data_IF_561390046519
#
_entry.id   IF_561390046519
#
_cell.length_a   1.000
_cell.length_b   1.000
_cell.length_c   1.000
_cell.angle_alpha   90.00
_cell.angle_beta   90.00
_cell.angle_gamma   90.00
#
_symmetry.space_group_name_H-M   'P 1'
#
loop_
_entity.id
_entity.type
_entity.pdbx_description
1 polymer ?
#
# COMPACT_ATOMS: atom_id res chain seq x y z
N UNK A 1 -17.88 11.12 -4.99
CA UNK A 1 -16.66 11.70 -5.73
C UNK A 1 -15.91 12.26 -4.62
N UNK A 2 -14.96 11.43 -4.55
CA UNK A 2 -13.84 12.21 -3.88
C UNK A 2 -12.52 12.48 -4.44
N UNK A 3 -12.29 13.76 -3.93
CA UNK A 3 -11.62 15.57 -5.08
C UNK A 3 -10.27 14.40 -5.13
N UNK A 4 -9.36 13.82 -6.23
CA UNK A 4 -8.23 13.96 -6.90
C UNK A 4 -6.74 14.54 -5.84
N UNK A 5 -7.25 16.05 -5.48
CA UNK A 5 -6.35 16.71 -5.86
C UNK A 5 -5.08 17.32 -4.43
N UNK A 6 -5.97 16.87 -3.03
CA UNK A 6 -5.08 17.35 -1.65
C UNK A 6 -3.92 17.16 -1.30
N UNK A 7 -3.48 15.44 -2.01
CA UNK A 7 -3.36 14.60 -1.22
C UNK A 7 -1.26 14.79 -1.38
N UNK A 8 -1.08 14.61 -2.93
CA UNK A 8 0.26 14.78 -3.12
C UNK A 8 0.74 16.46 -3.27
N UNK A 9 0.12 16.97 -3.13
CA UNK A 9 0.56 18.36 -3.42
C UNK A 9 1.55 18.76 -1.77
N UNK A 10 1.18 18.38 -0.33
CA UNK A 10 2.01 18.25 0.51
C UNK A 10 3.56 17.51 0.79
N UNK A 11 3.22 16.44 -0.23
CA UNK A 11 4.39 15.91 -0.30
C UNK A 11 5.58 15.85 -0.91
N UNK A 12 5.38 17.25 -1.69
CA UNK A 12 6.36 18.00 -3.08
C UNK A 12 7.38 18.89 -2.33
N UNK A 13 6.27 19.27 -1.79
CA UNK A 13 7.39 20.16 -0.64
C UNK A 13 8.44 20.13 0.32
N UNK A 14 8.31 19.00 0.52
CA UNK A 14 9.29 18.44 1.58
C UNK A 14 10.00 17.13 0.47
N UNK A 15 10.32 17.41 -0.42
CA UNK A 15 11.05 16.08 -1.98
C UNK A 15 11.00 15.05 -1.62
N UNK A 16 9.44 14.40 -0.95
CA UNK A 16 9.12 13.17 -0.17
C UNK A 16 8.76 12.46 -1.89
N UNK A 17 9.24 11.91 -2.57
CA UNK A 17 8.50 10.92 -3.71
C UNK A 17 7.70 10.12 -3.17
N UNK A 18 6.38 9.41 -3.77
CA UNK A 18 5.74 8.85 -3.53
C UNK A 18 5.37 8.19 -4.85
N UNK A 19 4.41 7.37 -5.04
CA UNK A 19 4.04 6.58 -6.21
C UNK A 19 2.70 6.19 -5.82
N UNK A 20 1.80 6.83 -6.28
CA UNK A 20 0.15 5.97 -6.15
C UNK A 20 -0.24 4.77 -6.79
N UNK A 21 -0.72 3.70 -6.48
CA UNK A 21 -0.43 2.56 -7.44
C UNK A 21 -1.94 1.90 -7.30
N UNK A 22 -3.14 1.96 -8.04
CA UNK A 22 -4.20 1.35 -8.00
C UNK A 22 -4.24 -0.08 -7.65
N UNK A 23 -4.83 -0.60 -6.74
CA UNK A 23 -4.98 -2.40 -6.50
C UNK A 23 -6.41 -2.83 -7.21
N UNK A 24 -6.35 -3.43 -8.54
CA UNK A 24 -7.52 -3.56 -8.92
C UNK A 24 -8.08 -5.25 -8.70
N UNK A 25 -8.95 -5.25 -9.08
CA UNK A 25 -10.32 -6.57 -8.97
C UNK A 25 -9.16 -7.88 -9.19
N UNK A 26 -8.16 -7.96 -10.28
CA UNK A 26 -8.09 -8.89 -10.93
C UNK A 26 -6.55 -9.44 -9.99
N UNK A 27 -6.15 -8.59 -9.17
CA UNK A 27 -4.78 -8.58 -8.13
C UNK A 27 -5.44 -9.19 -6.75
N UNK A 28 -7.14 -9.72 -6.55
CA UNK A 28 -7.70 -9.75 -5.74
C UNK A 28 -8.03 -11.33 -6.21
N UNK A 29 -8.46 -11.39 -7.30
CA UNK A 29 -8.99 -12.35 -7.95
C UNK A 29 -7.52 -13.48 -8.43
N UNK A 30 -6.19 -13.22 -7.94
CA UNK A 30 -5.12 -13.73 -8.30
C UNK A 30 -4.77 -14.54 -6.58
N UNK A 31 -5.05 -13.65 -5.87
CA UNK A 31 -5.21 -14.23 -4.48
C UNK A 31 -5.93 -14.93 -4.10
N UNK A 32 -7.23 -15.76 -4.03
CA UNK A 32 -8.27 -16.40 -4.20
C UNK A 32 -7.79 -17.97 -4.01
N UNK A 33 -7.60 -18.84 -3.04
CA UNK A 33 -7.30 -20.45 -3.16
C UNK A 33 -7.64 -20.72 -4.16
N UNK A 34 -6.69 -22.32 -4.42
CA UNK A 34 -7.31 -23.14 -6.06
C UNK A 34 -7.62 -23.70 -5.58
N UNK A 35 -7.33 -24.50 -4.40
CA UNK A 35 -7.67 -25.65 -3.78
C UNK A 35 -8.34 -25.77 -2.24
N UNK A 36 -9.22 -26.65 -1.72
CA UNK A 36 -9.76 -26.82 -0.47
C UNK A 36 -8.76 -26.85 0.26
N UNK A 37 -7.54 -26.49 0.43
CA UNK A 37 -6.09 -26.15 1.53
C UNK A 37 -5.99 -25.36 1.79
N UNK A 38 -6.36 -24.12 1.06
CA UNK A 38 -5.95 -22.94 1.54
C UNK A 38 -7.43 -21.38 0.76
N UNK A 39 -7.29 -21.22 1.71
CA UNK A 39 -8.71 -20.01 1.79
C UNK A 39 -8.28 -18.86 0.36
N UNK A 40 -6.39 -18.67 0.76
CA UNK A 40 -6.15 -17.55 0.44
C UNK A 40 -4.56 -17.61 -0.30
N UNK A 41 -4.31 -17.79 -1.41
CA UNK A 41 -2.71 -17.51 -2.05
C UNK A 41 -2.01 -16.09 -2.20
N UNK A 42 -0.63 -16.54 -1.53
CA UNK A 42 -0.46 -15.73 -1.11
C UNK A 42 0.86 -15.20 -2.60
N UNK A 43 1.07 -15.63 -2.76
CA UNK A 43 1.89 -15.54 -4.40
C UNK A 43 1.96 -16.89 -5.56
N UNK A 44 2.22 -16.68 -6.62
CA UNK A 44 2.62 -17.64 -7.78
C UNK A 44 3.74 -18.25 -7.41
N UNK A 45 4.33 -19.30 -8.12
CA UNK A 45 6.06 -20.15 -7.78
C UNK A 45 6.69 -19.60 -9.02
N UNK A 46 6.28 -18.67 -9.88
CA UNK A 46 7.04 -17.98 -10.67
C UNK A 46 7.96 -16.90 -10.34
N UNK A 47 9.31 -16.66 -10.66
CA UNK A 47 10.36 -15.71 -10.54
C UNK A 47 9.62 -14.56 -10.26
N UNK A 48 10.28 -14.02 -9.46
CA UNK A 48 9.53 -12.18 -8.90
C UNK A 48 9.60 -11.28 -10.66
N UNK A 49 10.70 -11.73 -11.79
CA UNK A 49 10.24 -11.19 -12.99
C UNK A 49 9.07 -11.32 -13.88
N UNK A 50 8.38 -12.88 -13.43
CA UNK A 50 7.38 -13.10 -14.04
C UNK A 50 5.98 -13.15 -13.02
N UNK A 51 5.81 -12.13 -12.04
CA UNK A 51 4.40 -11.93 -11.36
C UNK A 51 3.88 -11.05 -11.91
N UNK A 52 3.05 -10.83 -12.64
CA UNK A 52 2.58 -9.57 -13.37
C UNK A 52 2.07 -8.86 -11.84
N UNK A 53 1.66 -8.10 -12.59
CA UNK A 53 1.25 -6.44 -11.56
C UNK A 53 1.88 -6.09 -9.89
N UNK A 54 3.24 -7.04 -9.99
CA UNK A 54 4.07 -6.88 -9.08
C UNK A 54 3.97 -6.37 -7.79
N UNK A 55 4.36 -5.08 -7.18
CA UNK A 55 3.67 -4.71 -5.40
C UNK A 55 2.22 -4.37 -5.27
N UNK A 56 1.28 -5.04 -6.47
CA UNK A 56 -0.19 -4.81 -5.96
C UNK A 56 -0.70 -5.89 -5.57
N UNK A 57 -0.58 -6.89 -6.35
CA UNK A 57 -0.65 -8.80 -6.18
C UNK A 57 -0.78 -8.87 -4.39
N UNK A 58 0.80 -8.76 -3.55
CA UNK A 58 1.04 -8.84 -2.32
C UNK A 58 -0.30 -7.80 -1.17
N UNK A 59 -0.36 -6.50 -1.90
CA UNK A 59 -1.04 -5.77 -1.34
C UNK A 59 -2.76 -5.51 -0.66
N UNK A 60 -3.30 -6.81 -2.09
CA UNK A 60 -4.74 -7.13 -2.55
C UNK A 60 -4.38 -8.77 -1.34
N UNK A 61 -3.19 -9.47 -1.38
CA UNK A 61 -3.16 -10.45 -0.41
C UNK A 61 -3.00 -10.24 0.97
N UNK A 62 -2.39 -8.72 1.45
CA UNK A 62 -2.47 -8.61 2.95
C UNK A 62 -4.23 -7.84 2.84
N UNK A 63 -4.81 -7.13 2.52
CA UNK A 63 -6.26 -6.77 2.07
C UNK A 63 -6.90 -7.51 2.44
N UNK A 64 -7.09 -8.91 1.97
CA UNK A 64 -7.92 -10.12 1.78
C UNK A 64 -7.22 -10.72 3.33
N UNK A 65 -6.19 -11.11 3.73
CA UNK A 65 -5.67 -11.80 4.71
C UNK A 65 -6.56 -10.97 6.03
N UNK A 66 -6.32 -9.44 6.08
CA UNK A 66 -6.75 -9.07 6.99
C UNK A 66 -8.49 -8.64 6.96
N UNK A 67 -8.99 -9.26 6.13
CA UNK A 67 -10.85 -8.85 5.92
C UNK A 67 -11.09 -7.47 5.55
N UNK A 68 -9.97 -6.28 5.21
CA UNK A 68 -10.12 -5.44 4.56
C UNK A 68 -10.75 -4.88 3.45
N UNK A 69 -10.80 -5.91 2.83
CA UNK A 69 -11.49 -6.12 1.33
C UNK A 69 -12.82 -6.01 1.26
N UNK A 70 -13.19 -6.27 2.92
CA UNK A 70 -14.80 -6.10 3.37
C UNK A 70 -14.78 -5.39 4.24
N UNK A 71 -14.07 -3.81 4.00
CA UNK A 71 -14.48 -2.58 4.43
C UNK A 71 -14.53 -1.80 3.52
N UNK A 72 -14.58 -1.66 2.31
CA UNK A 72 -14.51 -1.14 0.58
C UNK A 72 -15.51 -0.30 0.78
N UNK A 73 -15.60 1.10 -0.25
CA UNK A 73 -16.46 2.20 -0.04
C UNK A 73 -17.63 1.66 -0.38
N UNK A 74 -18.17 0.89 -0.55
CA UNK A 74 -19.39 0.40 -0.51
C UNK A 74 -19.90 -0.49 0.72
N UNK A 75 -18.89 -0.82 1.79
CA UNK A 75 -19.58 -1.70 2.70
C UNK A 75 -20.63 -0.96 3.46
N UNK A 76 -21.16 -1.83 4.60
CA UNK A 76 -22.03 -1.03 6.04
C UNK A 76 -20.69 -0.69 6.54
N UNK A 77 -19.83 -0.83 6.88
CA UNK A 77 -18.69 -0.18 7.53
C UNK A 77 -17.54 0.09 7.14
N UNK A 78 -17.24 0.87 6.14
CA UNK A 78 -16.16 1.52 5.20
C UNK A 78 -15.02 1.81 6.55
N UNK A 79 -13.77 1.60 5.91
CA UNK A 79 -12.34 1.91 6.95
C UNK A 79 -11.76 2.27 5.83
N UNK A 80 -10.84 3.36 6.04
CA UNK A 80 -10.06 4.29 5.65
C UNK A 80 -8.71 3.71 5.52
N UNK A 81 -8.29 2.78 4.48
CA UNK A 81 -6.52 2.17 4.83
C UNK A 81 -5.87 2.43 3.52
N UNK A 82 -4.74 2.48 3.39
CA UNK A 82 -4.05 2.60 2.39
C UNK A 82 -2.43 1.31 3.20
N UNK A 83 -2.30 0.65 2.07
CA UNK A 83 -0.90 -0.01 1.90
C UNK A 83 0.15 1.31 1.24
N UNK A 84 1.05 1.02 2.06
CA UNK A 84 2.91 2.00 2.10
C UNK A 84 3.52 0.96 1.70
N UNK A 85 4.09 0.27 0.54
CA UNK A 85 5.23 -0.36 0.30
C UNK A 85 6.52 0.59 0.54
N UNK A 86 7.38 0.30 1.17
CA UNK A 86 8.48 0.96 1.34
C UNK A 86 9.85 -0.16 1.23
N UNK A 87 9.75 -1.27 0.52
CA UNK A 87 10.79 -2.06 0.03
C UNK A 87 11.69 -1.46 -0.43
N UNK A 88 11.50 -0.46 -1.69
CA UNK A 88 12.53 0.16 -2.61
C UNK A 88 12.95 1.55 -1.89
N UNK A 89 12.70 1.98 -0.61
CA UNK A 89 13.17 2.96 -0.17
C UNK A 89 13.71 2.81 1.29
N UNK A 90 13.26 1.73 2.01
CA UNK A 90 13.93 1.81 2.92
C UNK A 90 15.76 1.70 2.92
N UNK A 91 15.96 0.76 2.91
CA UNK A 91 17.60 0.66 2.48
C UNK A 91 17.80 -0.79 1.84
N UNK A 92 19.08 -0.78 1.34
CA UNK A 92 19.73 -2.05 0.74
C UNK A 92 20.72 -2.82 1.81
N UNK A 93 20.53 -3.78 1.75
CA UNK A 93 21.47 -4.72 2.94
C UNK A 93 23.23 -4.21 2.58
N UNK A 94 23.54 -4.36 4.33
CA UNK A 94 25.13 -3.43 4.41
C UNK A 94 24.80 -1.52 4.36
N UNK A 95 23.91 -1.67 4.15
CA UNK A 95 24.11 0.43 4.21
C UNK A 95 22.71 0.89 5.69
N UNK A 96 22.87 1.93 5.89
CA UNK A 96 22.17 2.52 6.73
C UNK A 96 20.62 2.67 6.11
N UNK A 97 19.90 2.82 7.15
CA UNK A 97 18.23 2.73 6.56
C UNK A 97 18.39 4.07 6.74
N UNK A 98 17.03 4.65 5.61
CA UNK A 98 16.88 6.16 5.00
C UNK A 98 15.76 6.37 5.95
N UNK A 99 15.13 5.93 7.11
CA UNK A 99 13.83 6.26 7.59
C UNK A 99 12.85 6.44 6.72
N UNK A 100 12.38 6.31 5.60
CA UNK A 100 11.45 6.30 4.75
C UNK A 100 10.46 5.55 5.34
N UNK A 101 9.26 5.75 5.23
CA UNK A 101 8.82 7.22 4.89
C UNK A 101 8.36 8.18 5.90
N UNK A 102 9.20 8.09 7.32
CA UNK A 102 8.69 8.85 8.09
C UNK A 102 8.62 10.32 8.07
N UNK A 103 9.08 11.07 7.13
CA UNK A 103 8.80 12.59 7.00
C UNK A 103 7.60 12.50 6.59
N UNK A 104 7.42 11.84 5.81
CA UNK A 104 6.09 11.78 5.08
C UNK A 104 4.74 11.89 6.20
N UNK A 105 4.76 10.62 7.00
CA UNK A 105 3.94 10.42 7.57
C UNK A 105 4.01 11.67 8.68
N UNK A 106 5.13 11.77 9.72
CA UNK A 106 5.31 13.08 9.95
C UNK A 106 4.66 14.04 9.59
N UNK A 107 5.03 14.60 8.67
CA UNK A 107 4.25 15.90 7.67
C UNK A 107 2.95 15.47 7.51
N UNK A 108 2.44 14.36 7.57
CA UNK A 108 0.61 14.27 7.45
C UNK A 108 0.63 14.47 8.52
N UNK A 109 0.65 13.73 9.60
CA UNK A 109 -0.27 13.85 11.00
C UNK A 109 0.43 14.30 12.07
N UNK A 110 1.76 14.75 12.02
CA UNK A 110 2.36 15.24 13.54
C UNK A 110 2.48 16.47 13.60
N UNK A 111 2.92 17.23 12.30
CA UNK A 111 3.65 18.62 12.62
C UNK A 111 2.45 19.46 12.22
N UNK A 112 1.27 19.41 11.75
CA UNK A 112 0.11 19.91 11.36
C UNK A 112 -0.68 20.08 12.55
N UNK A 113 -0.29 19.36 14.05
CA UNK A 113 -0.90 19.11 15.22
C UNK A 113 -0.05 19.80 16.76
N UNK A 114 1.09 20.23 15.94
CA UNK A 114 2.36 20.85 16.63
C UNK A 114 2.36 22.64 15.84
N UNK A 115 1.66 22.63 15.22
CA UNK A 115 1.95 24.12 14.75
C UNK A 115 2.46 24.63 13.55
N UNK A 116 3.08 23.37 13.41
CA UNK A 116 3.81 23.59 11.81
C UNK A 116 2.72 24.00 10.64
N UNK A 117 3.16 25.00 9.70
CA UNK A 117 2.12 25.09 9.15
C UNK A 117 3.19 24.95 7.71
#
# INVERSE_FOLDING_TARGET
MARPHSHSSCLIKLNIMCQISTVRKEDFDFNKGQTEYEDILQCNNLPSSATPRGHQIPAAFLSMASGLDKHGLDSDKPLPFTHVDVSGAAAKIHFQATAAPLMMFASRYVLPRVGFK
#
